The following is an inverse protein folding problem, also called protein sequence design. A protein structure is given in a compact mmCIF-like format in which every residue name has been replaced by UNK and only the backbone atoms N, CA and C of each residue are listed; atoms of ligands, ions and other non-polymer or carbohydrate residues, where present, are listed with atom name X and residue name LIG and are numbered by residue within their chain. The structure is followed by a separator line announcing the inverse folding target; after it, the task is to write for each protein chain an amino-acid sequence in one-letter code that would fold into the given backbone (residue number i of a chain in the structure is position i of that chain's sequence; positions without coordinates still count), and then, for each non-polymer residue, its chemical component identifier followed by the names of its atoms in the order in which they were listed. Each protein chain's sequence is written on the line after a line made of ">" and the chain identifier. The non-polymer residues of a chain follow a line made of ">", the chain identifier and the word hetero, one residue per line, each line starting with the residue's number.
data_IF_011428973020
#
_entry.id   IF_011428973020
#
_cell.length_a   1.000
_cell.length_b   1.000
_cell.length_c   1.000
_cell.angle_alpha   90.00
_cell.angle_beta   90.00
_cell.angle_gamma   90.00
#
_symmetry.space_group_name_H-M   'P 1'
#
loop_
_entity.id
_entity.type
_entity.pdbx_description
1 polymer ?
#
# COMPACT_ATOMS: atom_id res chain seq x y z
N UNK A 1 -19.88 -9.69 15.06
CA UNK A 1 -19.15 -8.99 14.16
C UNK A 1 -18.28 -9.19 13.26
N UNK A 2 -17.37 -9.62 12.22
CA UNK A 2 -16.41 -10.41 11.80
C UNK A 2 -15.29 -9.03 12.35
N UNK A 3 -14.31 -10.15 12.59
CA UNK A 3 -12.68 -8.85 13.13
C UNK A 3 -12.71 -8.18 11.95
N UNK A 4 -12.44 -6.97 12.07
CA UNK A 4 -12.10 -5.20 10.92
C UNK A 4 -10.73 -6.05 10.88
N UNK A 5 -10.71 -6.67 9.39
CA UNK A 5 -9.30 -6.74 9.13
C UNK A 5 -8.60 -5.68 8.67
N UNK A 6 -6.97 -5.36 9.34
CA UNK A 6 -6.49 -4.15 9.84
C UNK A 6 -4.97 -4.83 8.46
N UNK A 7 -4.55 -4.17 7.66
CA UNK A 7 -3.27 -4.71 6.14
C UNK A 7 -2.46 -3.66 7.12
N UNK A 8 -1.28 -3.58 7.52
CA UNK A 8 0.09 -3.10 7.18
C UNK A 8 0.74 -3.32 6.01
N UNK A 9 1.04 -2.06 5.05
CA UNK A 9 2.01 -2.24 4.07
C UNK A 9 3.37 -1.52 4.10
N UNK A 10 4.08 -1.78 3.68
CA UNK A 10 5.87 -1.64 3.25
C UNK A 10 5.20 -0.40 2.23
N UNK A 11 5.29 0.62 1.59
CA UNK A 11 4.78 1.49 0.40
C UNK A 11 6.25 1.60 -0.28
N UNK A 12 7.26 2.14 1.07
CA UNK A 12 8.49 2.15 -0.06
C UNK A 12 9.28 1.36 -0.59
N UNK A 13 8.90 0.31 -0.31
CA UNK A 13 8.77 -1.26 -1.11
C UNK A 13 8.09 -1.24 -3.18
N UNK A 14 7.10 -0.96 -2.20
CA UNK A 14 5.99 -1.14 -3.59
C UNK A 14 6.46 -0.06 -4.40
N UNK A 15 6.68 1.42 -3.42
CA UNK A 15 6.63 2.19 -5.06
C UNK A 15 8.31 1.99 -6.12
N UNK A 16 9.04 1.50 -5.50
CA UNK A 16 10.15 1.08 -6.02
C UNK A 16 10.78 -0.32 -6.44
N UNK A 17 9.64 -1.08 -6.52
CA UNK A 17 9.72 -2.53 -7.21
C UNK A 17 10.18 -2.34 -8.85
N UNK A 18 10.85 -2.58 -9.31
CA UNK A 18 11.44 -3.15 -10.67
C UNK A 18 11.82 -1.31 -11.07
N UNK A 19 12.27 -0.55 -10.42
CA UNK A 19 12.12 1.26 -10.61
C UNK A 19 13.81 1.21 -9.93
N UNK A 20 14.53 2.65 -10.02
CA UNK A 20 15.29 3.34 -9.61
C UNK A 20 15.28 4.34 -8.84
N UNK A 21 13.69 5.13 -9.14
CA UNK A 21 13.29 6.07 -7.94
C UNK A 21 12.13 5.73 -7.68
N UNK A 22 11.53 5.95 -6.55
CA UNK A 22 10.40 5.75 -5.92
C UNK A 22 8.87 6.35 -6.89
N UNK A 23 7.79 5.62 -6.85
CA UNK A 23 6.97 6.33 -7.81
C UNK A 23 5.65 5.97 -7.15
N UNK A 24 5.06 7.28 -6.39
CA UNK A 24 3.59 7.50 -5.49
C UNK A 24 2.67 6.65 -6.85
N UNK A 25 2.46 7.30 -7.89
CA UNK A 25 1.26 6.72 -9.29
C UNK A 25 1.71 4.65 -8.78
N UNK A 26 2.63 4.04 -9.23
CA UNK A 26 2.36 2.92 -8.93
C UNK A 26 2.32 2.28 -7.04
N UNK A 27 2.45 3.17 -5.99
CA UNK A 27 1.87 3.09 -4.28
C UNK A 27 0.71 3.09 -4.70
N UNK A 28 0.14 4.22 -5.49
CA UNK A 28 -1.47 4.13 -5.33
C UNK A 28 -2.36 3.07 -6.16
N UNK A 29 -2.08 2.38 -7.39
CA UNK A 29 -2.26 1.35 -7.85
C UNK A 29 -2.52 0.07 -7.10
N UNK A 30 -1.07 0.12 -6.68
CA UNK A 30 -1.20 -1.27 -5.66
C UNK A 30 -1.93 -1.43 -4.93
N UNK A 31 -2.13 0.11 -3.73
CA UNK A 31 -3.13 0.55 -2.66
C UNK A 31 -4.25 -0.11 -3.04
N UNK A 32 -4.81 0.98 -4.26
CA UNK A 32 -6.19 0.65 -4.38
C UNK A 32 -6.32 -0.90 -5.34
N UNK A 33 -5.48 -1.37 -5.84
CA UNK A 33 -5.76 -3.06 -5.89
C UNK A 33 -6.23 -3.88 -4.40
N UNK A 34 -5.42 -3.42 -3.68
CA UNK A 34 -4.89 -3.95 -2.43
C UNK A 34 -6.76 -3.64 -1.44
N UNK A 35 -7.23 -2.12 -1.48
CA UNK A 35 -8.30 -2.16 -1.02
C UNK A 35 -9.17 -2.83 -1.76
N UNK A 36 -9.43 -3.16 -3.38
CA UNK A 36 -10.42 -3.88 -3.95
C UNK A 36 -10.53 -5.46 -3.39
N UNK A 37 -9.25 -6.35 -3.33
CA UNK A 37 -9.69 -7.46 -2.66
C UNK A 37 -9.84 -7.80 -0.91
N UNK A 38 -9.83 -6.58 -0.66
CA UNK A 38 -10.06 -6.64 0.89
C UNK A 38 -11.40 -5.79 1.50
N UNK A 39 -12.44 -5.53 0.64
CA UNK A 39 -13.65 -4.31 0.87
C UNK A 39 -13.54 -4.40 2.76
N UNK A 40 -13.85 -3.43 3.29
CA UNK A 40 -13.83 -3.06 4.75
C UNK A 40 -12.40 -3.66 5.52
N UNK A 41 -10.98 -3.94 5.04
CA UNK A 41 -10.00 -3.36 5.90
C UNK A 41 -9.71 -2.06 5.80
N UNK A 42 -9.20 -2.11 6.92
CA UNK A 42 -8.38 -0.91 7.36
C UNK A 42 -6.91 -0.78 6.29
N UNK A 43 -6.44 0.20 5.84
CA UNK A 43 -5.07 -0.37 5.44
C UNK A 43 -4.33 0.92 6.06
N UNK A 44 -2.87 0.70 6.23
CA UNK A 44 -1.95 1.83 6.91
C UNK A 44 -1.14 1.21 5.61
N UNK A 45 -0.31 2.52 5.10
CA UNK A 45 0.95 2.56 4.39
C UNK A 45 1.57 3.22 5.60
N UNK A 46 3.22 2.04 4.85
CA UNK A 46 4.24 3.05 5.59
C UNK A 46 5.43 3.47 4.64
N UNK A 47 5.46 4.78 4.84
CA UNK A 47 6.51 5.37 3.84
C UNK A 47 7.74 5.61 4.65
N UNK A 48 8.54 5.58 3.70
CA UNK A 48 9.75 6.69 4.11
C UNK A 48 10.08 8.15 4.17
N UNK A 49 10.08 8.81 5.01
CA UNK A 49 9.73 10.58 5.05
C UNK A 49 10.52 10.74 4.06
N UNK A 50 11.46 9.98 3.23
CA UNK A 50 11.91 10.94 2.36
C UNK A 50 11.51 10.23 0.96
N UNK A 51 10.17 9.92 0.66
CA UNK A 51 10.02 9.33 -0.44
C UNK A 51 9.40 10.68 -1.36
#
# INVERSE_FOLDING_TARGET
>A
MSPRRHVVVDGSNLATEGRTLPSLAQLNEAVDALRAEHPGATVTVVVDASF
#
